data_IF_074079313838
#
_entry.id   IF_074079313838
#
_cell.length_a   1.000
_cell.length_b   1.000
_cell.length_c   1.000
_cell.angle_alpha   90.00
_cell.angle_beta   90.00
_cell.angle_gamma   90.00
#
_symmetry.space_group_name_H-M   'P 1'
#
loop_
_entity.id
_entity.type
_entity.pdbx_description
1 polymer ?
#
# COMPACT_ATOMS: atom_id res chain seq x y z
N UNK A 1 -6.07 3.77 -21.03
CA UNK A 1 -5.79 4.77 -19.58
C UNK A 1 -5.66 4.10 -19.13
N UNK A 2 -4.05 3.92 -18.61
CA UNK A 2 -3.03 2.97 -17.66
C UNK A 2 -3.35 3.53 -16.80
N UNK A 3 -4.07 3.31 -15.49
CA UNK A 3 -3.83 3.23 -13.89
C UNK A 3 -2.73 3.39 -13.34
N UNK A 4 -2.14 4.85 -12.75
CA UNK A 4 -1.02 4.99 -12.20
C UNK A 4 0.41 4.26 -12.82
N UNK A 5 0.45 4.04 -13.93
CA UNK A 5 1.77 3.46 -14.19
C UNK A 5 2.33 3.91 -15.38
N UNK A 6 3.52 4.73 -16.02
CA UNK A 6 3.86 5.51 -16.72
C UNK A 6 4.69 4.21 -17.85
N UNK A 7 4.14 3.99 -18.89
CA UNK A 7 4.59 2.86 -19.55
C UNK A 7 5.11 2.00 -18.81
N UNK A 8 3.62 0.85 -19.01
CA UNK A 8 3.57 -0.07 -17.89
C UNK A 8 4.20 -1.26 -18.83
N UNK A 9 4.93 -1.45 -19.91
CA UNK A 9 5.61 -2.63 -20.66
C UNK A 9 7.17 -2.36 -19.93
N UNK A 10 7.44 -1.22 -19.07
CA UNK A 10 9.12 -1.50 -18.89
C UNK A 10 8.87 -2.68 -17.26
N UNK A 11 7.63 -3.18 -17.10
CA UNK A 11 7.41 -3.81 -15.94
C UNK A 11 7.25 -5.16 -16.25
N UNK A 12 6.94 -5.49 -17.73
CA UNK A 12 7.08 -6.75 -18.43
C UNK A 12 8.47 -7.40 -18.14
N UNK A 13 8.99 -7.19 -17.36
CA UNK A 13 10.02 -8.29 -17.21
C UNK A 13 10.54 -9.71 -16.02
N UNK A 14 11.15 -10.10 -16.12
CA UNK A 14 11.37 -11.51 -15.59
C UNK A 14 11.11 -11.38 -13.96
N UNK A 15 11.52 -10.25 -13.70
CA UNK A 15 11.53 -9.56 -11.87
C UNK A 15 10.34 -9.81 -11.49
N UNK A 16 9.68 -9.55 -12.29
CA UNK A 16 7.93 -9.62 -11.74
C UNK A 16 7.47 -10.88 -11.80
N UNK A 17 8.08 -12.25 -12.77
CA UNK A 17 7.21 -13.44 -12.81
C UNK A 17 6.61 -13.90 -11.17
N UNK A 18 7.34 -13.17 -10.12
CA UNK A 18 7.31 -13.81 -8.61
C UNK A 18 7.52 -12.75 -8.13
N UNK A 19 5.92 -12.87 -6.34
CA UNK A 19 6.46 -12.24 -5.42
C UNK A 19 8.03 -12.02 -5.01
N UNK A 20 8.13 -13.44 -4.95
CA UNK A 20 10.28 -13.47 -4.49
C UNK A 20 11.11 -12.68 -5.02
N UNK A 21 11.11 -13.24 -6.51
CA UNK A 21 11.93 -12.36 -7.70
C UNK A 21 11.53 -10.72 -7.69
N UNK A 22 10.31 -10.31 -7.27
CA UNK A 22 10.10 -8.85 -7.52
C UNK A 22 10.63 -8.22 -6.09
N UNK A 23 10.59 -8.80 -5.00
CA UNK A 23 11.42 -8.13 -3.46
C UNK A 23 13.03 -8.42 -3.78
N UNK A 24 13.40 -9.44 -4.03
CA UNK A 24 15.02 -10.01 -4.40
C UNK A 24 15.93 -9.09 -5.04
N UNK A 25 14.93 -9.45 -6.43
CA UNK A 25 15.92 -8.88 -7.43
C UNK A 25 15.47 -7.98 -8.07
N UNK A 26 14.22 -7.05 -7.84
CA UNK A 26 13.85 -5.99 -8.13
C UNK A 26 13.69 -4.72 -7.24
N UNK A 27 13.01 -5.20 -6.02
CA UNK A 27 12.00 -3.61 -5.00
C UNK A 27 13.30 -3.96 -4.45
N UNK A 28 14.04 -4.21 -3.88
CA UNK A 28 15.93 -3.66 -2.85
C UNK A 28 16.34 -2.94 -3.54
N UNK A 29 17.00 -2.90 -4.75
CA UNK A 29 17.82 -2.20 -5.68
C UNK A 29 16.62 -0.81 -5.95
N UNK A 30 15.33 -0.53 -5.40
CA UNK A 30 15.02 0.56 -5.96
C UNK A 30 14.95 1.47 -4.64
N UNK A 31 14.85 2.86 -5.34
CA UNK A 31 14.31 4.08 -4.49
C UNK A 31 12.93 4.07 -4.60
N UNK A 32 12.11 3.90 -4.14
CA UNK A 32 10.70 3.69 -3.87
C UNK A 32 10.12 5.20 -4.24
N UNK A 33 11.19 6.04 -3.63
CA UNK A 33 10.50 7.36 -3.90
C UNK A 33 10.56 8.33 -5.56
N UNK A 34 11.30 7.62 -6.34
CA UNK A 34 11.52 8.25 -7.80
C UNK A 34 10.97 7.42 -8.78
N UNK A 35 10.30 6.16 -8.05
CA UNK A 35 9.64 5.24 -9.22
C UNK A 35 8.29 5.75 -9.74
N UNK A 36 7.49 5.25 -10.41
CA UNK A 36 5.82 5.28 -10.33
C UNK A 36 5.17 5.27 -9.25
N UNK A 37 4.26 6.18 -9.12
CA UNK A 37 3.40 6.20 -8.38
C UNK A 37 2.72 4.87 -7.73
N UNK A 38 2.69 3.90 -7.77
CA UNK A 38 2.20 2.56 -7.23
C UNK A 38 3.31 2.18 -6.28
N UNK A 39 4.33 2.32 -6.51
CA UNK A 39 5.41 1.68 -5.38
C UNK A 39 5.64 2.58 -4.56
N UNK A 40 5.26 4.12 -4.77
CA UNK A 40 5.52 4.82 -3.73
C UNK A 40 5.19 4.67 -2.47
N UNK A 41 5.74 5.19 -0.97
CA UNK A 41 5.33 4.85 -0.01
C UNK A 41 4.31 5.81 0.18
N UNK A 42 3.16 5.42 1.62
CA UNK A 42 1.57 6.16 1.44
C UNK A 42 1.87 7.25 2.23
N UNK A 43 2.72 7.29 3.17
CA UNK A 43 3.27 8.95 3.84
C UNK A 43 3.45 10.11 2.93
N UNK A 44 3.41 10.22 1.73
CA UNK A 44 4.00 11.00 0.79
C UNK A 44 3.08 11.61 0.27
N UNK A 45 1.31 10.95 0.58
CA UNK A 45 0.26 11.22 -0.02
C UNK A 45 -0.64 11.98 1.22
N UNK A 46 -0.24 11.63 2.65
CA UNK A 46 -1.27 12.10 3.96
C UNK A 46 -0.30 12.76 4.41
N UNK A 47 1.17 12.86 4.18
CA UNK A 47 1.90 13.53 5.74
C UNK A 47 2.27 14.70 5.05
N UNK A 48 3.08 15.45 5.84
CA UNK A 48 3.50 17.13 5.17
C UNK A 48 4.99 16.52 4.93
N UNK A 49 6.02 17.60 4.64
CA UNK A 49 7.42 17.62 5.51
C UNK A 49 7.46 17.25 6.57
N UNK A 50 7.10 17.63 7.46
CA UNK A 50 7.38 17.14 8.91
C UNK A 50 6.96 15.89 9.52
N UNK A 51 6.43 15.31 8.61
CA UNK A 51 5.67 13.84 8.52
C UNK A 51 4.35 13.78 9.65
N UNK A 52 3.72 14.74 9.52
CA UNK A 52 2.60 15.52 10.00
C UNK A 52 1.39 15.13 9.42
N UNK A 53 0.53 14.35 10.07
CA UNK A 53 -1.05 13.59 8.75
C UNK A 53 -1.19 14.94 8.47
N UNK A 54 -1.66 15.23 7.32
CA UNK A 54 -2.60 16.36 6.44
C UNK A 54 -4.11 16.43 6.13
N UNK A 55 -4.37 15.12 6.76
CA UNK A 55 -5.92 14.78 7.13
C UNK A 55 -6.86 14.58 8.45
N UNK A 56 -8.02 15.18 8.57
CA UNK A 56 -8.66 14.89 9.89
C UNK A 56 -9.19 13.24 10.22
N UNK A 57 -8.80 12.75 9.12
CA UNK A 57 -9.08 11.51 9.51
C UNK A 57 -8.49 10.32 8.55
N UNK A 58 -7.53 9.07 8.81
CA UNK A 58 -6.73 8.13 8.25
C UNK A 58 -7.58 7.14 8.38
N UNK A 59 -8.45 6.49 7.68
CA UNK A 59 -8.75 5.14 7.75
C UNK A 59 -8.10 3.89 6.90
N UNK A 60 -8.27 2.53 7.71
CA UNK A 60 -7.57 1.29 6.86
C UNK A 60 -8.18 0.32 6.09
N UNK A 61 -8.00 0.19 5.20
CA UNK A 61 -8.56 -0.73 4.66
C UNK A 61 -9.14 -2.03 4.88
N UNK A 62 -8.64 -2.70 5.99
CA UNK A 62 -8.93 -3.64 6.59
C UNK A 62 -10.08 -3.13 7.50
N UNK A 63 -10.72 -2.08 7.75
CA UNK A 63 -11.53 -1.49 9.18
C UNK A 63 -12.60 -0.85 8.26
N UNK A 64 -12.64 -0.97 6.56
CA UNK A 64 -13.40 -0.35 5.70
C UNK A 64 -14.80 -0.04 6.19
N UNK A 65 -15.56 -0.91 6.97
CA UNK A 65 -16.68 -0.73 7.98
C UNK A 65 -16.91 0.26 8.45
N UNK A 66 -15.94 0.10 9.34
CA UNK A 66 -15.82 1.16 10.70
C UNK A 66 -15.45 2.86 10.29
N UNK A 67 -14.76 2.93 9.12
CA UNK A 67 -13.94 4.01 8.43
C UNK A 67 -15.33 4.90 7.98
N UNK A 68 -16.03 4.03 7.02
CA UNK A 68 -17.32 4.63 6.43
C UNK A 68 -18.23 4.88 7.84
N UNK A 69 -18.39 4.55 8.51
CA UNK A 69 -19.43 5.13 9.77
C UNK A 69 -18.56 6.34 10.09
N UNK A 70 -17.97 6.26 10.82
CA UNK A 70 -16.75 7.32 10.73
C UNK A 70 -16.65 8.30 10.51
N UNK A 71 -16.22 8.52 9.01
CA UNK A 71 -16.75 9.55 8.04
C UNK A 71 -17.50 10.00 7.83
N UNK A 72 -18.91 9.36 7.55
CA UNK A 72 -20.36 9.01 7.37
C UNK A 72 -20.84 10.30 8.68
N UNK A 73 -20.29 10.05 10.20
CA UNK A 73 -20.50 10.84 11.27
C UNK A 73 -19.48 11.94 11.41
N UNK A 74 -18.89 12.30 10.71
CA UNK A 74 -17.72 13.03 10.64
C UNK A 74 -18.60 14.22 9.55
N UNK A 75 -18.94 14.15 8.29
CA UNK A 75 -19.79 14.72 7.42
C UNK A 75 -21.33 15.09 7.07
N UNK A 76 -21.46 14.23 8.44
CA UNK A 76 -23.38 14.32 8.68
C UNK A 76 -24.27 14.18 7.44
N UNK A 77 -23.80 12.91 6.26
CA UNK A 77 -24.64 12.43 5.97
C UNK A 77 -24.08 10.53 5.25
N UNK A 78 -24.77 10.33 4.61
CA UNK A 78 -24.56 8.84 4.89
C UNK A 78 -23.45 8.95 3.04
N UNK A 79 -23.02 7.97 3.11
CA UNK A 79 -21.77 7.40 1.99
C UNK A 79 -22.11 5.95 1.47
N UNK A 80 -22.56 5.67 -0.13
CA UNK A 80 -23.11 4.68 -0.56
C UNK A 80 -21.62 4.39 -1.36
N UNK A 81 -21.08 3.34 -0.81
CA UNK A 81 -19.58 2.46 -1.66
C UNK A 81 -19.97 1.52 -1.68
N UNK A 82 -20.05 1.39 -3.42
CA UNK A 82 -20.60 -0.01 -4.28
C UNK A 82 -18.89 -1.21 -3.53
N UNK A 83 -19.29 -1.77 -3.45
CA UNK A 83 -18.18 -3.56 -3.27
C UNK A 83 -17.91 -3.82 -4.73
N UNK A 84 -17.20 -2.65 -5.25
CA UNK A 84 -16.88 -3.61 -7.08
C UNK A 84 -14.96 -4.35 -7.26
N UNK A 85 -14.22 -3.94 -6.05
CA UNK A 85 -13.20 -4.70 -5.80
C UNK A 85 -13.31 -5.74 -4.42
N UNK A 86 -13.94 -6.55 -4.67
CA UNK A 86 -13.55 -7.32 -2.94
C UNK A 86 -12.73 -8.66 -3.85
N UNK A 87 -11.59 -8.74 -3.30
CA UNK A 87 -10.92 -10.06 -2.77
C UNK A 87 -12.00 -10.91 -2.77
N UNK A 88 -11.99 -12.57 -3.27
CA UNK A 88 -12.82 -13.19 -2.84
C UNK A 88 -11.82 -14.36 -2.13
N UNK A 89 -10.72 -14.23 -1.97
CA UNK A 89 -10.08 -14.66 -1.10
C UNK A 89 -10.13 -14.32 0.21
N UNK A 90 -10.18 -14.77 1.35
CA UNK A 90 -9.50 -14.93 2.80
C UNK A 90 -8.04 -14.99 3.10
N UNK A 91 -7.54 -15.38 1.96
CA UNK A 91 -6.35 -15.68 2.59
C UNK A 91 -5.61 -14.22 2.68
N UNK A 92 -4.82 -14.64 4.03
CA UNK A 92 -4.05 -13.33 5.09
C UNK A 92 -2.95 -13.24 4.06
N UNK A 93 -2.75 -11.67 3.75
CA UNK A 93 -1.43 -11.66 3.03
C UNK A 93 -0.32 -11.96 3.66
N UNK A 94 -0.25 -12.29 4.83
CA UNK A 94 1.13 -13.08 5.39
C UNK A 94 1.41 -14.64 4.80
N UNK A 95 1.05 -14.82 4.03
CA UNK A 95 1.09 -16.27 3.44
C UNK A 95 1.25 -16.19 2.14
N UNK A 96 1.59 -14.80 1.65
CA UNK A 96 2.27 -14.39 0.30
C UNK A 96 3.98 -15.13 0.77
N UNK A 97 4.48 -14.30 1.58
CA UNK A 97 5.79 -14.52 2.25
C UNK A 97 5.92 -15.85 2.63
N UNK A 98 6.68 -16.30 1.60
CA UNK A 98 7.43 -17.93 1.89
C UNK A 98 8.39 -17.68 2.40
N UNK A 99 8.94 -16.89 2.87
CA UNK A 99 10.40 -16.96 3.90
C UNK A 99 10.47 -15.14 4.68
N UNK A 100 10.94 -15.48 5.99
CA UNK A 100 11.37 -13.94 6.39
C UNK A 100 11.60 -13.11 5.70
N UNK A 101 12.74 -13.41 4.96
CA UNK A 101 13.98 -12.64 4.18
C UNK A 101 12.83 -11.68 3.27
N UNK A 102 12.07 -11.95 2.82
CA UNK A 102 10.86 -11.43 1.79
C UNK A 102 10.62 -10.00 3.17
N UNK A 103 9.75 -10.48 4.17
CA UNK A 103 9.62 -9.48 4.89
C UNK A 103 10.44 -8.99 5.07
N UNK A 104 11.77 -8.76 5.27
CA UNK A 104 12.63 -7.65 6.06
C UNK A 104 13.14 -6.95 4.77
N UNK A 105 12.92 -7.20 3.17
CA UNK A 105 13.27 -6.22 2.30
C UNK A 105 11.98 -5.26 2.18
N UNK A 106 10.75 -5.79 2.52
CA UNK A 106 9.41 -4.80 2.88
C UNK A 106 9.58 -4.10 4.07
N UNK A 107 9.70 -4.36 5.02
CA UNK A 107 10.02 -4.17 6.67
C UNK A 107 10.93 -2.93 5.74
N UNK A 108 12.19 -2.81 5.32
CA UNK A 108 13.10 -1.97 4.92
C UNK A 108 13.01 -0.93 4.18
N UNK A 109 11.92 -1.06 2.97
CA UNK A 109 11.82 -0.12 1.73
C UNK A 109 10.64 0.68 2.78
N UNK A 110 9.85 0.04 3.38
CA UNK A 110 8.42 0.79 3.88
C UNK A 110 8.30 1.01 5.13
N UNK A 111 9.76 0.71 6.01
CA UNK A 111 9.93 1.35 7.04
C UNK A 111 9.32 2.58 7.65
N UNK A 112 8.91 3.71 7.19
CA UNK A 112 8.49 4.90 7.12
C UNK A 112 7.24 5.06 7.55
N UNK A 113 6.43 4.18 5.96
CA UNK A 113 5.12 3.75 6.34
C UNK A 113 4.32 2.76 7.61
N UNK A 114 5.15 1.73 7.91
CA UNK A 114 5.23 0.46 8.92
C UNK A 114 5.10 1.43 10.31
N UNK A 115 5.95 2.40 10.24
CA UNK A 115 6.12 3.21 12.10
C UNK A 115 5.22 4.12 12.13
N UNK A 116 5.16 4.99 10.82
CA UNK A 116 3.66 5.97 11.10
C UNK A 116 2.76 5.71 11.07
N UNK A 117 2.17 4.39 10.12
CA UNK A 117 0.77 4.11 10.70
C UNK A 117 0.65 3.12 11.53
N UNK A 118 1.70 2.51 12.22
CA UNK A 118 1.37 1.49 13.27
C UNK A 118 1.07 -0.05 12.76
N UNK A 119 1.69 0.02 11.86
CA UNK A 119 1.43 -1.42 10.99
C UNK A 119 2.60 -2.48 12.17
N UNK A 120 2.53 -3.87 11.97
CA UNK A 120 3.51 -4.39 13.08
C UNK A 120 3.13 -6.00 11.83
N UNK A 121 4.66 -6.29 11.30
CA UNK A 121 4.51 -8.21 10.77
C UNK A 121 4.71 -8.93 11.99
#
# INVERSE_FOLDING_TARGET
MSMGVHRPEQYQISEFDTFEKFLFEWLINQDVSKIDYIFRPQYTYVCDANNCLMVDYLGKVESLDNNIKEVERKIGRKILIGHENSTSDNSDYHDSYSNKDMIEIVKSVYKKDIELFGYHF
#
